data_IF_153336214169
#
_entry.id   IF_153336214169
#
_cell.length_a   1.000
_cell.length_b   1.000
_cell.length_c   1.000
_cell.angle_alpha   90.00
_cell.angle_beta   90.00
_cell.angle_gamma   90.00
#
_symmetry.space_group_name_H-M   'P 1'
#
loop_
_entity.id
_entity.type
_entity.pdbx_description
1 polymer ?
#
# COMPACT_ATOMS: atom_id res chain seq x y z
N UNK A 1 22.22 -2.38 14.99
CA UNK A 1 20.91 -2.95 14.57
C UNK A 1 21.39 -3.55 13.42
N UNK A 2 21.39 -4.77 12.99
CA UNK A 2 21.84 -5.44 11.69
C UNK A 2 21.00 -4.69 10.32
N UNK A 3 21.52 -4.49 9.20
CA UNK A 3 20.99 -3.65 8.41
C UNK A 3 19.34 -4.16 8.04
N UNK A 4 19.85 -5.61 7.96
CA UNK A 4 18.31 -6.06 7.61
C UNK A 4 17.26 -5.79 8.91
N UNK A 5 17.43 -5.77 9.31
CA UNK A 5 16.08 -5.62 10.64
C UNK A 5 15.72 -4.47 10.61
N UNK A 6 16.48 -2.95 9.58
CA UNK A 6 15.52 -1.84 9.60
C UNK A 6 14.93 -1.80 8.57
N UNK A 7 15.09 -2.75 7.47
CA UNK A 7 14.41 -3.39 6.38
C UNK A 7 13.28 -3.96 6.74
N UNK A 8 13.39 -4.69 7.50
CA UNK A 8 11.91 -5.51 7.87
C UNK A 8 10.85 -4.64 8.20
N UNK A 9 11.38 -4.00 9.00
CA UNK A 9 10.54 -2.79 10.26
C UNK A 9 9.81 -2.12 8.79
N UNK A 10 10.82 -1.39 7.64
CA UNK A 10 9.34 -0.50 7.17
C UNK A 10 9.08 -1.56 5.97
N UNK A 11 9.44 -2.81 5.66
CA UNK A 11 8.21 -3.75 4.53
C UNK A 11 7.22 -4.15 5.84
N UNK A 12 7.17 -4.03 6.99
CA UNK A 12 6.26 -4.32 7.54
C UNK A 12 5.40 -3.42 7.95
N UNK A 13 5.61 -1.83 7.90
CA UNK A 13 4.94 -0.31 7.93
C UNK A 13 4.34 -0.45 7.01
N UNK A 14 4.92 -0.87 5.40
CA UNK A 14 4.35 -0.43 4.24
C UNK A 14 3.43 -1.40 3.99
N UNK A 15 3.81 -2.76 4.33
CA UNK A 15 2.49 -3.62 4.34
C UNK A 15 1.01 -3.74 4.79
N UNK A 16 1.58 -2.88 6.15
CA UNK A 16 0.57 -2.66 6.92
C UNK A 16 -0.59 -1.76 6.55
N UNK A 17 -0.02 -0.47 6.24
CA UNK A 17 -0.97 0.67 5.78
C UNK A 17 -1.78 0.45 5.19
N UNK A 18 -1.41 -0.32 3.90
CA UNK A 18 -3.38 -0.63 3.31
C UNK A 18 -4.44 -1.13 3.76
N UNK A 19 -4.58 -2.44 4.80
CA UNK A 19 -5.25 -2.42 5.64
C UNK A 19 -5.54 -1.68 6.85
N UNK A 20 -4.78 -0.70 7.39
CA UNK A 20 -5.03 -0.31 8.48
C UNK A 20 -6.44 1.17 7.82
N UNK A 21 -5.28 1.41 6.55
CA UNK A 21 -5.95 2.81 6.18
C UNK A 21 -7.67 2.41 5.45
N UNK A 22 -7.76 0.86 5.32
CA UNK A 22 -8.76 0.31 4.81
C UNK A 22 -9.65 0.24 5.85
N UNK A 23 -9.45 0.02 6.92
CA UNK A 23 -10.25 -0.04 8.02
C UNK A 23 -10.58 1.50 8.66
N UNK A 24 -9.63 2.65 8.45
CA UNK A 24 -9.72 4.04 9.45
C UNK A 24 -10.66 4.83 7.99
N UNK A 25 -10.29 4.15 6.89
CA UNK A 25 -11.39 4.94 5.99
C UNK A 25 -12.11 4.29 4.82
N UNK A 26 -13.26 3.57 5.45
CA UNK A 26 -13.96 2.28 4.87
C UNK A 26 -14.90 2.95 3.61
N UNK A 27 -15.58 3.68 3.41
CA UNK A 27 -16.03 4.40 2.81
C UNK A 27 -15.63 5.61 1.60
N UNK A 28 -14.66 5.77 2.18
CA UNK A 28 -13.88 7.08 1.17
C UNK A 28 -12.36 6.48 0.35
N UNK A 29 -12.61 6.35 -0.55
CA UNK A 29 -11.67 6.51 -1.80
C UNK A 29 -11.46 4.95 -2.20
N UNK A 30 -12.39 4.11 -1.94
CA UNK A 30 -12.29 2.94 -2.08
C UNK A 30 -12.34 2.09 -3.62
N UNK A 31 -11.96 3.04 -5.27
CA UNK A 31 -12.49 3.44 -6.08
C UNK A 31 -10.45 2.01 -6.62
N UNK A 32 -10.79 1.28 -6.89
CA UNK A 32 -9.76 0.20 -7.15
C UNK A 32 -8.62 0.92 -8.11
N UNK A 33 -7.70 0.57 -8.22
CA UNK A 33 -6.33 1.72 -9.12
C UNK A 33 -6.64 1.14 -10.81
N UNK A 34 -7.27 -0.07 -10.98
CA UNK A 34 -7.65 -0.14 -12.07
C UNK A 34 -8.61 0.48 -12.74
N UNK A 35 -9.35 1.10 -12.11
CA UNK A 35 -11.05 1.64 -12.68
C UNK A 35 -11.61 1.25 -13.94
N UNK A 36 -11.62 -0.20 -13.75
CA UNK A 36 -11.94 -1.26 -14.17
C UNK A 36 -11.30 -1.67 -16.01
N UNK A 37 -9.91 -1.56 -15.65
CA UNK A 37 -9.17 -2.17 -16.74
C UNK A 37 -9.10 -3.21 -16.94
N UNK A 38 -9.11 -4.28 -17.92
CA UNK A 38 -9.14 -5.52 -17.84
C UNK A 38 -7.76 -5.97 -18.69
N UNK A 39 -7.08 -6.95 -18.09
CA UNK A 39 -6.00 -7.45 -18.86
C UNK A 39 -6.16 -8.10 -20.07
N UNK A 40 -5.25 -8.65 -21.17
CA UNK A 40 -5.98 -9.70 -22.24
C UNK A 40 -6.61 -10.59 -22.05
N UNK A 41 -6.72 -10.96 -21.02
CA UNK A 41 -7.52 -12.48 -20.92
C UNK A 41 -8.76 -12.58 -20.05
N UNK A 42 -9.03 -10.60 -19.72
CA UNK A 42 -10.31 -10.57 -19.43
C UNK A 42 -10.67 -10.23 -18.21
N UNK A 43 -9.61 -10.45 -17.64
CA UNK A 43 -9.39 -10.39 -16.31
C UNK A 43 -9.10 -9.20 -14.98
N UNK A 44 -9.74 -8.50 -14.11
CA UNK A 44 -8.75 -7.19 -14.11
C UNK A 44 -7.32 -7.54 -13.33
N UNK A 45 -6.75 -6.06 -14.00
CA UNK A 45 -5.65 -6.07 -13.75
C UNK A 45 -4.27 -6.32 -12.47
N UNK A 46 -4.86 -5.55 -11.67
CA UNK A 46 -4.55 -5.42 -10.16
C UNK A 46 -5.69 -5.81 -8.90
N UNK A 47 -7.07 -6.25 -9.35
CA UNK A 47 -8.09 -6.71 -8.86
C UNK A 47 -8.78 -5.75 -7.79
N UNK A 48 -10.21 -5.68 -7.62
CA UNK A 48 -10.98 -5.00 -6.57
C UNK A 48 -9.93 -4.31 -5.32
N UNK A 49 -9.37 -5.41 -4.51
CA UNK A 49 -8.58 -4.85 -3.18
C UNK A 49 -7.60 -4.20 -3.56
N UNK A 50 -6.97 -3.66 -4.39
CA UNK A 50 -6.15 -2.96 -4.77
C UNK A 50 -6.58 -1.10 -4.66
N UNK A 51 -6.79 -0.33 -3.57
CA UNK A 51 -7.41 0.29 -4.15
C UNK A 51 -5.93 1.63 -4.06
N UNK A 52 -6.90 2.58 -4.42
CA UNK A 52 -5.61 4.15 -4.67
C UNK A 52 -5.56 4.73 -3.19
N UNK A 53 -6.53 4.40 -2.25
CA UNK A 53 -5.90 5.16 -0.47
C UNK A 53 -5.19 3.98 -0.47
N UNK A 54 -4.83 2.40 -0.69
CA UNK A 54 -4.06 2.08 0.00
C UNK A 54 -2.30 2.05 -0.52
N UNK A 55 -2.52 2.52 -2.13
CA UNK A 55 -1.24 2.40 -2.52
C UNK A 55 -0.67 4.09 -2.30
N UNK A 56 -1.65 4.88 -2.18
CA UNK A 56 -0.68 6.24 -1.67
C UNK A 56 -0.44 5.89 -0.20
N UNK A 57 -1.14 5.35 0.87
CA UNK A 57 -0.97 5.18 2.27
C UNK A 57 0.13 4.26 2.12
N UNK A 58 0.62 3.17 1.44
CA UNK A 58 1.71 2.60 1.45
C UNK A 58 2.79 3.23 0.84
N UNK A 59 2.91 4.19 0.05
CA UNK A 59 4.02 5.23 -0.45
C UNK A 59 4.27 6.15 0.69
N UNK A 60 3.57 6.83 1.41
CA UNK A 60 3.26 7.82 2.46
C UNK A 60 4.00 6.88 3.64
N UNK A 61 3.79 6.08 4.12
CA UNK A 61 4.15 5.58 4.78
C UNK A 61 5.68 4.86 4.90
N UNK A 62 5.92 4.14 3.52
CA UNK A 62 7.30 4.15 3.17
C UNK A 62 8.34 5.04 3.35
N UNK A 63 7.75 6.58 3.07
CA UNK A 63 8.69 7.75 2.96
C UNK A 63 8.70 8.11 3.93
N UNK A 64 7.99 8.25 4.93
CA UNK A 64 7.85 8.50 6.61
C UNK A 64 9.02 7.77 7.70
N UNK A 65 8.61 6.40 7.33
CA UNK A 65 9.09 5.33 7.72
C UNK A 65 11.09 5.23 7.53
N UNK A 66 11.13 5.33 6.22
CA UNK A 66 12.59 5.64 5.62
C UNK A 66 13.19 6.84 6.20
N UNK A 67 12.79 8.23 6.57
CA UNK A 67 13.25 9.24 7.20
C UNK A 67 13.25 8.72 8.71
N UNK A 68 12.43 8.03 9.19
CA UNK A 68 12.82 7.69 10.26
C UNK A 68 13.93 6.84 11.18
N UNK A 69 13.51 6.22 10.05
CA UNK A 69 15.05 4.57 10.15
C UNK A 69 16.21 4.85 9.89
N UNK A 70 16.15 6.63 9.13
CA UNK A 70 17.69 6.98 8.74
C UNK A 70 18.12 6.18 7.65
N UNK A 71 17.41 5.45 6.40
CA UNK A 71 17.49 5.18 4.75
C UNK A 71 18.11 5.99 4.03
#
# INVERSE_FOLDING_TARGET
MPDSVGILILLWLINFAPPLTACLFEHRWKEPIDRGWTFRDGRPLFGTHKTTRGVVAGVLTGMAAGVVLGF
#
